data_IF_994057600182
#
_entry.id   IF_994057600182
#
_cell.length_a   1.000
_cell.length_b   1.000
_cell.length_c   1.000
_cell.angle_alpha   90.00
_cell.angle_beta   90.00
_cell.angle_gamma   90.00
#
_symmetry.space_group_name_H-M   'P 1'
#
loop_
_entity.id
_entity.type
_entity.pdbx_description
1 polymer ?
#
# COMPACT_ATOMS: atom_id res chain seq x y z
N UNK A 1 -2.59 9.56 -24.67
CA UNK A 1 -2.74 11.01 -24.70
C UNK A 1 -2.89 11.32 -23.46
N UNK A 2 -3.93 11.23 -21.85
CA UNK A 2 -5.15 11.51 -21.54
C UNK A 2 -5.55 13.09 -21.49
N UNK A 3 -4.69 14.01 -21.70
CA UNK A 3 -4.99 15.52 -21.91
C UNK A 3 -5.63 15.37 -23.15
N UNK A 4 -5.45 14.94 -24.10
CA UNK A 4 -5.98 14.98 -25.79
C UNK A 4 -7.19 14.82 -25.69
N UNK A 5 -7.27 12.87 -25.44
CA UNK A 5 -8.37 12.77 -25.13
C UNK A 5 -9.89 12.96 -24.45
N UNK A 6 -9.25 13.77 -23.33
CA UNK A 6 -10.02 14.62 -22.61
C UNK A 6 -10.77 15.50 -23.14
N UNK A 7 -9.77 16.67 -24.19
CA UNK A 7 -9.93 17.60 -24.87
C UNK A 7 -10.62 17.85 -26.31
N UNK A 8 -10.61 16.39 -26.64
CA UNK A 8 -11.44 15.87 -27.70
C UNK A 8 -12.50 15.40 -27.40
N UNK A 9 -12.87 14.30 -26.18
CA UNK A 9 -14.09 14.43 -25.46
C UNK A 9 -15.31 15.64 -25.72
N UNK A 10 -14.35 16.72 -24.58
CA UNK A 10 -15.07 17.83 -24.34
C UNK A 10 -15.55 18.32 -25.58
N UNK A 11 -14.57 18.82 -26.92
CA UNK A 11 -14.79 19.38 -27.90
C UNK A 11 -16.42 18.81 -28.94
N UNK A 12 -16.38 16.90 -28.88
CA UNK A 12 -17.55 16.53 -29.50
C UNK A 12 -18.92 16.83 -28.56
N UNK A 13 -18.68 16.57 -26.97
CA UNK A 13 -19.92 16.55 -26.79
C UNK A 13 -20.41 18.48 -26.76
N UNK A 14 -19.49 19.83 -27.15
CA UNK A 14 -19.72 20.91 -27.68
C UNK A 14 -20.23 21.14 -28.86
N UNK A 15 -19.89 19.91 -29.67
CA UNK A 15 -20.75 20.04 -31.11
C UNK A 15 -21.62 18.84 -31.55
N UNK A 16 -22.18 18.44 -29.61
CA UNK A 16 -23.45 17.55 -30.07
C UNK A 16 -23.27 16.31 -30.64
N UNK A 17 -21.89 16.09 -30.76
CA UNK A 17 -21.96 14.26 -31.32
C UNK A 17 -21.50 13.34 -29.85
N UNK A 18 -22.51 13.26 -29.05
CA UNK A 18 -22.87 12.17 -27.93
C UNK A 18 -22.42 11.42 -27.77
N UNK A 19 -22.70 10.53 -29.32
CA UNK A 19 -22.30 8.88 -29.49
C UNK A 19 -20.79 8.89 -29.58
N UNK A 20 -19.48 9.77 -30.00
CA UNK A 20 -18.67 9.22 -30.33
C UNK A 20 -18.15 9.51 -28.92
N UNK A 21 -18.54 11.02 -28.39
CA UNK A 21 -18.18 11.31 -27.19
C UNK A 21 -17.88 10.18 -26.28
N UNK A 22 -19.70 9.57 -25.51
CA UNK A 22 -19.47 8.61 -25.20
C UNK A 22 -18.06 7.41 -25.11
N UNK A 23 -17.90 6.93 -26.45
CA UNK A 23 -17.06 5.90 -26.74
C UNK A 23 -15.94 6.46 -26.51
N UNK A 24 -15.30 7.42 -26.35
CA UNK A 24 -14.15 7.75 -26.19
C UNK A 24 -13.95 7.75 -24.73
N UNK A 25 -15.05 8.49 -23.90
CA UNK A 25 -15.36 8.35 -22.36
C UNK A 25 -14.75 6.92 -21.96
N UNK A 26 -15.68 6.10 -22.37
CA UNK A 26 -15.32 4.91 -21.75
C UNK A 26 -13.55 4.37 -21.95
N UNK A 27 -13.44 4.70 -22.82
CA UNK A 27 -12.00 4.37 -23.46
C UNK A 27 -11.26 5.29 -22.43
N UNK A 28 -11.05 6.42 -22.24
CA UNK A 28 -10.39 7.09 -21.65
C UNK A 28 -10.95 6.76 -19.97
N UNK A 29 -11.99 6.93 -19.35
CA UNK A 29 -12.08 6.14 -17.97
C UNK A 29 -11.35 4.81 -17.86
N UNK A 30 -11.48 3.95 -18.62
CA UNK A 30 -10.62 2.49 -18.25
C UNK A 30 -9.16 3.03 -18.58
N UNK A 31 -8.52 3.32 -19.69
CA UNK A 31 -7.24 3.25 -19.82
C UNK A 31 -6.22 4.52 -19.24
N UNK A 32 -7.02 5.39 -18.71
CA UNK A 32 -6.91 7.11 -18.70
C UNK A 32 -6.45 7.25 -16.87
N UNK A 33 -8.12 6.48 -16.27
CA UNK A 33 -8.34 6.82 -15.21
C UNK A 33 -7.90 5.77 -13.91
N UNK A 34 -8.71 4.48 -14.65
CA UNK A 34 -8.81 2.98 -13.71
C UNK A 34 -7.72 2.61 -13.99
N UNK A 35 -6.75 2.36 -15.12
CA UNK A 35 -5.60 1.87 -14.67
C UNK A 35 -4.59 2.46 -14.54
N UNK A 36 -4.52 3.42 -14.30
CA UNK A 36 -3.02 4.94 -13.54
C UNK A 36 -3.40 4.10 -12.37
N UNK A 37 -2.14 3.97 -11.60
CA UNK A 37 -1.29 3.93 -10.49
C UNK A 37 -1.56 4.75 -9.18
N UNK A 38 -1.25 6.27 -10.11
CA UNK A 38 -1.34 7.78 -9.29
C UNK A 38 0.22 7.58 -8.84
N UNK A 39 1.20 6.83 -9.11
CA UNK A 39 2.40 6.96 -8.88
C UNK A 39 3.30 8.87 -8.78
N UNK A 40 2.63 9.37 -9.75
CA UNK A 40 3.47 10.70 -9.89
C UNK A 40 4.82 10.31 -10.81
N UNK A 41 5.16 9.24 -11.23
CA UNK A 41 5.95 9.13 -12.22
C UNK A 41 6.22 9.92 -13.61
N UNK A 42 4.99 10.19 -13.87
CA UNK A 42 5.00 10.75 -15.11
C UNK A 42 5.51 12.23 -15.06
N UNK A 43 5.29 12.90 -13.75
CA UNK A 43 5.81 14.37 -13.46
C UNK A 43 7.17 13.99 -13.67
N UNK A 44 7.82 13.30 -12.93
CA UNK A 44 9.13 13.53 -13.64
C UNK A 44 9.87 13.17 -14.72
N UNK A 45 9.25 12.95 -15.33
CA UNK A 45 9.61 12.35 -16.96
C UNK A 45 8.87 13.51 -18.02
N UNK A 46 8.17 14.62 -17.52
CA UNK A 46 7.36 15.57 -18.57
C UNK A 46 8.15 16.75 -17.92
N UNK A 47 8.97 17.15 -19.58
CA UNK A 47 9.31 18.46 -19.26
C UNK A 47 8.73 19.67 -18.68
N UNK A 48 7.42 19.54 -18.84
CA UNK A 48 6.48 20.79 -18.58
C UNK A 48 6.23 20.47 -16.88
N UNK A 49 6.55 19.13 -15.79
CA UNK A 49 6.52 18.52 -14.58
C UNK A 49 5.01 18.36 -14.39
N UNK A 50 4.13 18.26 -15.84
CA UNK A 50 3.22 17.92 -15.47
C UNK A 50 2.38 16.30 -14.74
N UNK A 51 1.84 16.49 -13.72
CA UNK A 51 1.34 15.13 -13.05
C UNK A 51 -0.06 15.03 -13.54
N UNK A 52 -0.25 13.86 -14.41
CA UNK A 52 -1.10 13.20 -14.95
C UNK A 52 -2.05 12.39 -13.89
N UNK A 53 -1.50 11.67 -12.88
CA UNK A 53 -1.56 11.39 -12.03
C UNK A 53 -2.86 12.06 -11.18
N UNK A 54 -2.60 13.21 -10.73
CA UNK A 54 -3.31 14.62 -10.35
C UNK A 54 -4.97 14.40 -10.99
N UNK A 55 -4.41 14.12 -12.60
CA UNK A 55 -5.60 14.22 -13.35
C UNK A 55 -6.64 13.13 -13.12
N UNK A 56 -6.00 12.02 -12.77
CA UNK A 56 -7.18 10.87 -12.29
C UNK A 56 -7.25 10.54 -11.47
N UNK A 57 -6.46 11.00 -10.11
CA UNK A 57 -7.01 10.96 -9.06
C UNK A 57 -8.08 12.30 -8.92
N UNK A 58 -7.92 13.05 -9.41
CA UNK A 58 -9.53 14.21 -9.34
C UNK A 58 -10.71 13.42 -9.84
N UNK A 59 -10.26 12.78 -11.40
CA UNK A 59 -11.60 12.27 -11.40
C UNK A 59 -12.10 10.99 -10.71
N UNK A 60 -11.52 10.70 -10.05
CA UNK A 60 -12.00 9.34 -9.06
C UNK A 60 -12.36 9.88 -8.29
N UNK A 61 -12.29 11.11 -7.32
CA UNK A 61 -13.27 11.94 -6.66
C UNK A 61 -14.31 12.32 -6.70
N UNK A 62 -14.73 12.72 -7.68
CA UNK A 62 -16.07 13.26 -8.87
C UNK A 62 -17.13 12.45 -8.55
N UNK A 63 -16.89 11.15 -8.53
CA UNK A 63 -17.81 9.72 -8.58
C UNK A 63 -16.98 9.02 -8.30
N UNK A 64 -16.97 8.91 -6.44
CA UNK A 64 -16.18 7.64 -6.09
C UNK A 64 -17.15 6.20 -6.11
N UNK A 65 -16.57 5.12 -6.60
CA UNK A 65 -17.23 3.94 -6.68
C UNK A 65 -17.78 3.38 -4.79
N UNK A 66 -19.11 3.41 -4.59
CA UNK A 66 -19.54 2.40 -3.35
C UNK A 66 -18.95 3.55 -2.30
N UNK A 67 -19.56 4.74 -1.59
CA UNK A 67 -18.65 5.51 -0.86
C UNK A 67 -19.19 4.99 0.49
N UNK A 68 -20.54 4.30 0.46
CA UNK A 68 -20.65 3.36 2.10
C UNK A 68 -20.19 2.64 2.37
N UNK A 69 -19.61 1.79 1.06
CA UNK A 69 -18.90 0.72 1.30
C UNK A 69 -17.30 0.55 1.79
N UNK A 70 -16.71 2.00 1.54
CA UNK A 70 -15.03 2.53 1.67
C UNK A 70 -15.89 3.07 3.56
N UNK A 71 -16.34 3.32 3.86
CA UNK A 71 -16.58 3.63 5.31
C UNK A 71 -17.14 2.71 5.99
N UNK A 72 -17.77 1.42 5.74
CA UNK A 72 -17.73 0.20 6.34
C UNK A 72 -16.29 -0.42 6.35
N UNK A 73 -15.86 -0.68 4.92
CA UNK A 73 -14.35 -1.44 5.52
C UNK A 73 -13.60 -0.27 6.23
N UNK A 74 -13.50 0.91 6.41
CA UNK A 74 -12.43 1.38 7.31
C UNK A 74 -13.03 1.15 8.14
N UNK A 75 -14.42 1.19 8.76
CA UNK A 75 -14.98 1.11 9.85
C UNK A 75 -14.90 -0.12 10.84
N UNK A 76 -14.39 -1.25 10.12
CA UNK A 76 -14.08 -2.72 10.37
C UNK A 76 -12.85 -3.31 9.68
N UNK A 77 -11.79 -2.18 10.20
CA UNK A 77 -10.37 -2.37 8.84
C UNK A 77 -9.95 -4.10 9.16
N UNK A 78 -10.14 -3.96 10.58
CA UNK A 78 -9.15 -5.81 10.73
C UNK A 78 -9.44 -6.30 10.84
N UNK A 79 -11.20 -6.79 10.65
CA UNK A 79 -11.84 -7.94 9.60
C UNK A 79 -12.05 -7.82 8.66
N UNK A 80 -11.75 -6.55 7.54
CA UNK A 80 -11.31 -6.80 6.21
C UNK A 80 -9.95 -7.26 5.95
N UNK A 81 -8.83 -6.97 6.56
CA UNK A 81 -7.63 -7.47 6.52
C UNK A 81 -7.61 -8.60 7.09
N UNK A 82 -8.60 -9.42 7.85
CA UNK A 82 -8.64 -10.81 8.62
C UNK A 82 -9.41 -11.44 7.16
N UNK A 83 -10.02 -10.96 6.08
CA UNK A 83 -11.12 -11.54 5.67
C UNK A 83 -10.05 -11.82 4.30
N UNK A 84 -9.09 -10.61 3.97
CA UNK A 84 -8.10 -10.58 2.81
C UNK A 84 -7.07 -11.61 2.80
N UNK A 85 -6.86 -11.63 4.24
CA UNK A 85 -5.75 -12.77 4.77
C UNK A 85 -6.48 -14.51 4.91
N UNK A 86 -7.70 -14.48 4.75
CA UNK A 86 -8.46 -15.84 4.61
C UNK A 86 -8.37 -16.44 3.22
N UNK A 87 -9.08 -15.32 2.40
CA UNK A 87 -8.84 -15.71 1.53
C UNK A 87 -7.61 -15.98 0.55
N UNK A 88 -6.46 -15.08 0.43
CA UNK A 88 -5.47 -15.97 0.22
C UNK A 88 -4.92 -17.20 0.47
N UNK A 89 -5.16 -17.90 2.20
CA UNK A 89 -5.33 -18.77 3.04
C UNK A 89 -6.09 -19.97 2.33
N UNK A 90 -7.01 -19.89 1.93
CA UNK A 90 -8.21 -20.97 1.38
C UNK A 90 -7.20 -21.35 -0.27
N UNK A 91 -6.59 -20.26 -0.98
CA UNK A 91 -6.53 -20.42 -2.53
C UNK A 91 -5.07 -21.22 -1.70
N UNK A 92 -3.94 -21.06 -0.86
CA UNK A 92 -2.95 -21.97 -0.57
C UNK A 92 -3.51 -23.42 -0.10
N UNK A 93 -4.91 -23.60 0.85
CA UNK A 93 -5.26 -24.91 0.92
C UNK A 93 -5.56 -25.75 -0.42
N UNK A 94 -6.18 -24.29 -1.49
CA UNK A 94 -6.81 -25.46 -2.49
C UNK A 94 -5.23 -25.27 -3.49
N UNK A 95 -4.44 -24.70 -3.61
CA UNK A 95 -3.25 -24.89 -4.71
C UNK A 95 -2.17 -25.85 -3.69
N UNK A 96 -2.52 -26.55 -2.14
CA UNK A 96 -1.67 -27.99 -1.99
C UNK A 96 -2.22 -29.04 -2.47
N UNK A 97 -3.65 -29.29 -2.54
CA UNK A 97 -4.60 -30.57 -3.34
C UNK A 97 -4.66 -30.46 -4.63
N UNK A 98 -4.34 -29.09 -5.46
CA UNK A 98 -4.20 -28.69 -6.87
C UNK A 98 -3.17 -28.00 -7.11
N UNK A 99 -2.34 -28.53 -7.98
CA UNK A 99 -1.60 -27.28 -8.11
C UNK A 99 -1.64 -26.36 -8.46
N UNK A 100 -1.08 -25.26 -8.40
CA UNK A 100 -0.98 -23.58 -8.34
C UNK A 100 -1.36 -23.23 -9.73
N UNK A 101 -1.09 -23.95 -10.63
CA UNK A 101 -0.94 -23.67 -12.49
C UNK A 101 -2.15 -23.99 -12.97
N UNK A 102 -2.92 -25.17 -11.87
CA UNK A 102 -3.93 -25.71 -12.53
C UNK A 102 -5.17 -24.59 -12.11
N UNK A 103 -5.19 -24.12 -11.08
CA UNK A 103 -6.22 -23.17 -10.35
C UNK A 103 -5.92 -21.99 -11.03
N UNK A 104 -5.18 -21.28 -11.36
CA UNK A 104 -4.23 -20.28 -12.32
C UNK A 104 -4.88 -20.01 -13.54
N UNK A 105 -5.08 -21.92 -13.80
CA UNK A 105 -5.81 -21.86 -15.57
C UNK A 105 -7.34 -22.09 -15.47
N UNK A 106 -7.53 -22.82 -14.40
CA UNK A 106 -9.14 -23.00 -14.32
C UNK A 106 -9.97 -21.83 -13.99
N UNK A 107 -9.21 -20.57 -13.07
CA UNK A 107 -10.07 -19.08 -12.91
C UNK A 107 -9.63 -18.30 -14.11
N UNK A 108 -8.57 -18.34 -14.72
CA UNK A 108 -8.24 -17.49 -15.85
C UNK A 108 -9.62 -18.08 -16.96
N UNK A 109 -9.97 -19.00 -17.01
CA UNK A 109 -10.81 -19.82 -18.17
C UNK A 109 -12.53 -19.00 -17.32
N UNK A 110 -12.56 -19.48 -16.01
CA UNK A 110 -13.72 -18.62 -15.45
C UNK A 110 -13.94 -16.98 -15.81
N UNK A 111 -12.96 -16.02 -15.78
CA UNK A 111 -12.76 -14.96 -15.53
C UNK A 111 -13.03 -14.99 -16.88
N UNK A 112 -12.17 -15.29 -17.63
CA UNK A 112 -12.56 -15.36 -19.47
C UNK A 112 -14.25 -15.41 -19.99
N UNK A 113 -14.91 -16.18 -19.65
CA UNK A 113 -15.98 -16.77 -19.48
C UNK A 113 -17.24 -15.96 -18.99
N UNK A 114 -16.95 -15.51 -17.81
CA UNK A 114 -18.13 -15.06 -16.82
C UNK A 114 -17.47 -13.36 -16.79
N UNK A 115 -16.71 -12.90 -16.81
CA UNK A 115 -15.61 -11.37 -16.27
C UNK A 115 -15.66 -11.10 -15.25
N UNK A 116 -16.88 -12.23 -14.06
CA UNK A 116 -16.64 -11.15 -12.51
C UNK A 116 -15.99 -12.43 -11.67
N UNK A 117 -15.10 -13.49 -12.24
CA UNK A 117 -14.93 -14.61 -11.16
C UNK A 117 -13.22 -14.08 -11.12
N UNK A 118 -12.56 -13.76 -10.10
CA UNK A 118 -11.23 -13.33 -9.86
C UNK A 118 -10.31 -14.08 -10.41
N UNK A 119 -9.43 -13.71 -11.49
CA UNK A 119 -8.41 -14.32 -11.54
C UNK A 119 -7.04 -14.31 -10.14
N UNK A 120 -6.78 -15.63 -10.20
CA UNK A 120 -5.51 -15.80 -9.47
C UNK A 120 -4.29 -16.19 -9.73
N UNK A 121 -3.35 -15.02 -10.06
CA UNK A 121 -2.52 -15.19 -10.80
C UNK A 121 -1.16 -16.57 -9.98
N UNK A 122 -0.15 -16.75 -10.43
CA UNK A 122 0.63 -17.70 -9.50
C UNK A 122 1.61 -17.60 -8.73
N UNK A 123 1.66 -15.92 -8.75
CA UNK A 123 2.52 -15.27 -8.11
C UNK A 123 1.53 -14.52 -6.53
N UNK A 124 0.37 -15.03 -6.36
CA UNK A 124 -0.55 -14.43 -5.44
C UNK A 124 0.28 -15.28 -4.14
N UNK A 125 0.31 -14.12 -3.17
CA UNK A 125 1.30 -13.54 -2.05
C UNK A 125 0.49 -15.02 -1.30
N UNK A 126 1.27 -15.15 0.10
CA UNK A 126 0.44 -15.94 1.28
C UNK A 126 0.15 -14.88 2.44
N UNK A 127 -0.75 -15.66 3.25
CA UNK A 127 -1.30 -15.01 4.10
C UNK A 127 0.15 -14.67 4.87
N UNK A 128 -0.30 -13.30 5.89
CA UNK A 128 1.22 -12.82 6.78
C UNK A 128 0.29 -13.04 8.17
N UNK A 129 0.66 -14.12 9.05
CA UNK A 129 0.25 -14.46 10.01
C UNK A 129 1.33 -13.85 11.46
N UNK A 130 1.98 -13.27 10.82
CA UNK A 130 2.85 -12.62 12.13
C UNK A 130 2.60 -11.69 12.61
N UNK A 131 2.73 -11.61 14.31
CA UNK A 131 2.15 -10.96 15.38
C UNK A 131 3.19 -9.90 15.38
N UNK A 132 2.74 -8.52 15.23
CA UNK A 132 3.72 -7.46 15.54
C UNK A 132 3.55 -7.59 17.36
N UNK A 133 4.49 -7.43 17.89
CA UNK A 133 4.76 -6.54 19.73
C UNK A 133 6.09 -6.24 19.65
N UNK A 134 5.87 -5.06 19.72
CA UNK A 134 7.05 -3.66 20.30
C UNK A 134 8.15 -4.98 21.52
N UNK A 135 9.38 -4.58 21.29
CA UNK A 135 10.30 -5.51 22.44
C UNK A 135 11.01 -4.31 22.49
N UNK A 136 11.08 -4.01 23.13
CA UNK A 136 11.86 -2.75 24.57
C UNK A 136 12.46 -3.42 25.59
N UNK A 137 13.70 -3.36 25.54
CA UNK A 137 14.99 -3.80 26.11
C UNK A 137 15.17 -2.82 26.89
N UNK A 138 15.48 -3.22 28.47
CA UNK A 138 16.21 -1.85 29.58
C UNK A 138 17.03 -1.74 29.32
N UNK A 139 17.52 -1.28 27.93
CA UNK A 139 18.88 -0.80 27.59
C UNK A 139 18.84 0.42 27.04
N UNK A 140 20.20 1.34 26.90
CA UNK A 140 20.26 2.39 26.16
C UNK A 140 20.17 2.26 24.67
N UNK A 141 19.29 1.66 23.97
CA UNK A 141 19.26 0.78 22.18
C UNK A 141 18.47 1.90 21.55
N UNK A 142 19.23 2.87 20.67
CA UNK A 142 18.07 3.44 19.86
C UNK A 142 16.66 2.88 19.75
N UNK A 143 15.98 3.87 19.85
CA UNK A 143 14.39 3.56 19.25
C UNK A 143 14.25 3.90 17.78
N UNK A 144 12.92 3.12 17.18
CA UNK A 144 12.31 3.50 16.30
C UNK A 144 11.10 3.09 16.11
N UNK A 145 10.13 3.90 15.74
CA UNK A 145 8.54 3.65 15.62
C UNK A 145 8.58 2.70 14.04
N UNK A 146 7.92 1.50 14.38
CA UNK A 146 7.82 1.05 12.83
C UNK A 146 6.38 0.46 12.61
N UNK A 147 5.62 1.73 11.52
CA UNK A 147 5.05 1.50 11.14
C UNK A 147 4.60 0.83 9.90
N UNK A 148 4.21 -1.35 9.77
CA UNK A 148 4.26 -1.88 9.01
C UNK A 148 2.95 -1.70 8.00
N UNK A 149 2.88 -1.58 7.31
CA UNK A 149 1.38 -1.24 6.43
C UNK A 149 0.88 -1.86 6.19
N UNK A 150 -0.81 -2.06 5.97
CA UNK A 150 -1.91 -2.69 6.13
C UNK A 150 -1.32 -4.21 5.07
N UNK A 151 -0.95 -3.51 3.95
CA UNK A 151 -0.40 -4.65 2.21
C UNK A 151 0.91 -5.84 3.26
N UNK A 152 1.77 -5.13 3.94
CA UNK A 152 2.40 -6.09 4.63
C UNK A 152 1.78 -6.85 5.48
N UNK A 153 1.30 -6.46 6.36
CA UNK A 153 0.85 -6.87 7.05
C UNK A 153 -0.59 -8.35 7.26
N UNK A 154 -0.59 -8.12 5.83
CA UNK A 154 -2.03 -8.64 5.23
C UNK A 154 -1.44 -9.67 4.85
N UNK A 155 0.11 -9.78 3.91
CA UNK A 155 0.55 -10.50 2.87
C UNK A 155 1.77 -10.80 3.06
N UNK A 156 2.76 -11.80 2.84
CA UNK A 156 3.97 -12.29 2.89
C UNK A 156 4.31 -13.03 1.81
N UNK A 157 6.01 -12.95 1.28
CA UNK A 157 6.38 -13.86 -0.33
C UNK A 157 5.60 -15.45 -0.24
N UNK A 158 5.43 -15.49 -1.31
CA UNK A 158 5.09 -16.90 -1.92
C UNK A 158 5.91 -17.72 -1.22
N UNK A 159 5.64 -18.96 -1.77
CA UNK A 159 6.52 -20.05 -1.67
C UNK A 159 7.20 -20.32 -2.93
N UNK A 160 8.55 -20.32 -2.83
CA UNK A 160 9.59 -20.69 -3.96
C UNK A 160 10.67 -19.22 -4.13
N UNK A 161 10.54 -18.22 -2.89
CA UNK A 161 11.55 -17.30 -2.94
C UNK A 161 12.48 -17.87 -1.80
N UNK A 162 13.86 -18.04 -1.92
CA UNK A 162 14.78 -17.89 -0.77
C UNK A 162 14.59 -17.69 0.56
N UNK A 163 13.74 -16.30 0.56
CA UNK A 163 13.62 -16.19 1.98
C UNK A 163 11.83 -15.98 1.61
N UNK A 164 11.66 -16.58 2.76
CA UNK A 164 10.17 -16.56 3.36
C UNK A 164 9.40 -16.21 4.48
N UNK A 165 10.31 -15.44 5.16
CA UNK A 165 9.51 -14.63 6.02
C UNK A 165 9.39 -13.27 5.82
N UNK A 166 8.32 -13.14 6.70
CA UNK A 166 7.84 -11.39 6.50
C UNK A 166 8.60 -10.23 6.41
N UNK A 167 8.41 -8.98 5.72
CA UNK A 167 9.08 -7.92 5.78
C UNK A 167 9.34 -7.90 7.17
N UNK A 168 8.40 -7.71 8.12
CA UNK A 168 8.34 -7.38 9.81
C UNK A 168 9.51 -8.34 10.28
N UNK A 169 9.70 -9.93 10.13
CA UNK A 169 10.64 -10.50 10.64
C UNK A 169 11.98 -10.37 10.29
N UNK A 170 11.67 -9.79 8.73
CA UNK A 170 13.49 -9.25 8.02
C UNK A 170 13.80 -7.76 8.86
N UNK A 171 12.74 -7.07 8.90
CA UNK A 171 12.96 -5.69 9.84
C UNK A 171 13.90 -5.91 11.43
N UNK A 172 12.80 -6.87 11.93
CA UNK A 172 12.87 -6.96 13.23
C UNK A 172 14.36 -7.85 13.36
N UNK A 173 14.58 -8.68 12.52
CA UNK A 173 16.20 -9.09 12.44
C UNK A 173 17.11 -8.26 12.42
N UNK A 174 17.33 -7.36 11.66
CA UNK A 174 18.32 -6.17 11.34
C UNK A 174 18.42 -5.00 12.37
N UNK A 175 17.20 -4.61 12.56
CA UNK A 175 17.18 -3.81 13.73
C UNK A 175 17.75 -4.51 15.05
N UNK A 176 17.74 -5.36 15.42
CA UNK A 176 17.72 -6.57 16.43
C UNK A 176 19.39 -6.85 16.14
N UNK A 177 19.84 -6.83 15.10
CA UNK A 177 21.54 -6.77 14.58
C UNK A 177 22.10 -5.67 15.20
N UNK A 178 21.33 -4.33 14.71
CA UNK A 178 21.98 -3.00 14.60
C UNK A 178 21.77 -2.49 15.81
N UNK A 179 21.30 -3.18 16.89
CA UNK A 179 21.11 -2.71 18.58
C UNK A 179 19.78 -1.61 18.34
N UNK A 180 18.82 -1.52 17.65
CA UNK A 180 17.77 -0.80 18.01
C UNK A 180 16.62 -1.51 18.20
N UNK A 181 15.71 -0.77 19.28
CA UNK A 181 14.35 -1.47 19.32
C UNK A 181 13.42 -0.89 18.75
N UNK A 182 12.11 -1.27 18.50
CA UNK A 182 11.19 -1.33 17.96
C UNK A 182 10.34 -1.29 18.47
N UNK A 183 9.49 -0.13 18.26
CA UNK A 183 8.20 0.29 19.15
C UNK A 183 6.86 0.33 17.92
N UNK A 184 5.83 -0.87 17.84
CA UNK A 184 4.73 -0.33 16.93
C UNK A 184 3.66 0.25 17.85
N UNK A 185 3.06 1.59 16.74
CA UNK A 185 1.88 1.96 17.14
C UNK A 185 0.94 1.12 17.81
N UNK A 186 0.03 1.59 19.08
CA UNK A 186 -1.00 1.01 19.64
C UNK A 186 -1.85 0.74 18.34
N UNK A 187 -2.70 -0.27 18.94
CA UNK A 187 -3.75 -0.80 17.93
C UNK A 187 -3.81 -0.46 16.08
N UNK A 188 -2.21 -1.04 15.95
CA UNK A 188 -1.41 -1.06 14.19
C UNK A 188 -2.78 -1.75 13.86
N UNK A 189 -3.40 -2.69 13.92
CA UNK A 189 -4.30 -3.47 12.75
C UNK A 189 -5.38 -2.74 12.93
N UNK A 190 -5.62 -1.44 13.16
CA UNK A 190 -6.58 -0.48 12.85
C UNK A 190 -6.12 0.70 12.10
N UNK A 191 -5.00 0.67 11.54
CA UNK A 191 -4.00 1.78 11.03
C UNK A 191 -4.24 1.84 9.40
N UNK A 192 -4.36 3.18 8.59
CA UNK A 192 -4.00 2.81 7.24
C UNK A 192 -3.54 3.93 6.94
N UNK A 193 -2.56 4.14 6.15
CA UNK A 193 -2.13 5.64 5.84
C UNK A 193 -3.22 6.24 4.72
N UNK A 194 -4.34 6.04 4.71
CA UNK A 194 -5.09 6.63 4.00
C UNK A 194 -5.50 6.66 2.65
N UNK A 195 -3.89 6.00 1.76
CA UNK A 195 -4.01 5.99 0.78
C UNK A 195 -5.21 5.36 -0.33
N UNK A 196 -5.34 4.15 -0.05
CA UNK A 196 -6.73 3.41 -0.45
C UNK A 196 -8.13 3.96 -0.60
N UNK A 197 -7.93 4.98 0.37
CA UNK A 197 -9.10 5.73 0.84
C UNK A 197 -9.43 7.40 0.02
N UNK A 198 -7.92 7.44 -0.79
CA UNK A 198 -7.47 8.77 -1.31
C UNK A 198 -9.13 9.65 -2.13
N UNK A 199 -9.59 8.92 -2.59
CA UNK A 199 -11.21 8.82 -3.48
C UNK A 199 -11.96 9.04 -2.22
N UNK A 200 -12.20 8.91 -1.14
CA UNK A 200 -13.14 9.35 -0.03
C UNK A 200 -12.98 10.01 1.00
N UNK A 201 -13.05 11.41 0.99
CA UNK A 201 -12.47 12.64 1.75
C UNK A 201 -12.77 12.29 3.48
N UNK A 202 -14.14 12.11 3.59
CA UNK A 202 -14.24 11.73 5.26
C UNK A 202 -13.49 10.89 5.73
N UNK A 203 -13.52 9.36 4.70
CA UNK A 203 -12.60 8.14 5.12
C UNK A 203 -11.15 8.72 5.11
N UNK A 204 -10.88 9.22 4.13
CA UNK A 204 -9.06 9.85 4.03
C UNK A 204 -8.61 10.53 5.41
N UNK A 205 -9.01 11.24 5.24
CA UNK A 205 -9.10 12.30 6.52
C UNK A 205 -8.93 11.39 7.74
N UNK A 206 -10.02 11.08 7.79
CA UNK A 206 -10.18 10.12 9.42
C UNK A 206 -8.62 9.50 9.40
N UNK A 207 -8.71 8.34 8.36
CA UNK A 207 -7.67 7.58 8.21
C UNK A 207 -5.96 8.46 8.54
N UNK A 208 -5.67 9.15 8.02
CA UNK A 208 -4.72 10.05 7.80
C UNK A 208 -3.99 10.74 9.65
N UNK A 209 -5.86 11.06 10.25
CA UNK A 209 -5.33 11.70 11.86
C UNK A 209 -5.20 10.38 12.26
N UNK A 210 -6.00 9.41 12.46
CA UNK A 210 -5.99 7.94 13.41
C UNK A 210 -4.78 7.72 13.30
N UNK A 211 -3.90 8.03 11.74
CA UNK A 211 -2.63 7.40 12.32
C UNK A 211 -1.62 8.43 12.30
N UNK A 212 -1.76 9.62 12.11
CA UNK A 212 -0.81 10.66 12.37
C UNK A 212 -0.93 10.61 14.19
N UNK A 213 -2.32 10.33 14.99
CA UNK A 213 -2.35 10.68 16.30
C UNK A 213 -1.65 9.64 16.60
N UNK A 214 -1.41 7.73 16.20
CA UNK A 214 -0.79 7.21 16.88
C UNK A 214 0.69 7.14 16.69
N UNK A 215 1.27 7.78 15.81
CA UNK A 215 2.48 7.79 15.31
C UNK A 215 3.31 8.73 16.42
N UNK A 216 2.47 9.94 16.47
CA UNK A 216 2.80 11.11 17.60
C UNK A 216 2.79 10.39 18.35
N UNK A 217 2.02 9.56 19.34
CA UNK A 217 2.23 8.71 20.54
C UNK A 217 2.99 8.09 20.41
N UNK A 218 3.17 7.09 19.65
CA UNK A 218 4.61 6.25 19.54
C UNK A 218 5.69 6.73 19.78
N UNK A 219 5.48 7.91 18.71
CA UNK A 219 7.04 8.53 18.68
C UNK A 219 7.52 9.00 19.61
N UNK A 220 6.93 9.55 20.92
CA UNK A 220 6.65 10.32 22.05
C UNK A 220 6.63 11.81 21.73
N UNK A 221 6.30 12.13 20.27
CA UNK A 221 6.16 13.92 19.96
C UNK A 221 7.47 13.88 18.70
N UNK A 222 7.78 12.84 18.46
CA UNK A 222 8.69 13.18 17.46
C UNK A 222 9.97 12.93 17.93
N UNK A 223 9.89 12.51 19.05
CA UNK A 223 11.25 12.24 19.62
C UNK A 223 11.95 10.87 19.04
N UNK A 224 11.37 9.75 19.03
CA UNK A 224 11.78 8.54 17.89
C UNK A 224 11.76 8.66 16.38
N UNK A 225 12.40 8.29 15.71
CA UNK A 225 12.56 8.58 13.97
C UNK A 225 11.08 7.53 13.83
N UNK A 226 10.51 7.51 12.80
CA UNK A 226 9.75 6.80 12.55
C UNK A 226 9.75 6.31 10.79
N UNK A 227 9.78 4.75 10.63
CA UNK A 227 9.56 3.91 9.40
C UNK A 227 8.45 3.48 8.93
N UNK A 228 8.25 3.59 8.15
CA UNK A 228 7.23 2.98 6.89
C UNK A 228 7.34 2.47 5.71
N UNK A 229 7.01 0.61 5.72
CA UNK A 229 7.64 0.03 4.78
C UNK A 229 7.45 -0.30 3.45
N UNK A 230 6.73 0.91 3.09
CA UNK A 230 5.88 0.73 1.61
C UNK A 230 5.90 1.89 1.31
N UNK A 231 6.82 2.33 0.25
CA UNK A 231 7.06 3.53 -0.11
C UNK A 231 5.59 4.18 -1.14
N UNK A 232 4.89 3.81 -1.24
CA UNK A 232 3.44 5.12 -1.50
C UNK A 232 2.92 4.92 -0.48
N UNK A 233 3.06 3.90 0.85
CA UNK A 233 2.44 5.01 1.56
C UNK A 233 3.56 5.32 2.68
N UNK A 234 4.56 5.72 2.74
CA UNK A 234 5.60 6.73 3.07
C UNK A 234 5.44 8.14 2.05
N UNK A 235 5.60 8.10 1.04
CA UNK A 235 4.97 9.39 0.04
C UNK A 235 3.69 9.89 0.43
N UNK A 236 2.24 8.83 0.91
CA UNK A 236 1.40 9.52 1.08
C UNK A 236 1.71 10.09 2.55
N UNK A 237 2.20 9.69 3.64
CA UNK A 237 2.34 10.05 4.75
C UNK A 237 2.96 11.34 4.95
N UNK A 238 4.31 11.37 4.14
CA UNK A 238 5.05 12.61 4.29
C UNK A 238 4.54 13.02 3.83
N UNK A 239 3.58 13.86 2.70
CA UNK A 239 2.51 14.58 2.28
C UNK A 239 1.55 15.16 3.57
N UNK A 240 1.30 14.31 4.01
CA UNK A 240 0.26 14.93 4.88
C UNK A 240 0.13 14.52 6.20
N UNK A 241 1.63 14.36 6.73
CA UNK A 241 1.67 14.65 8.05
C UNK A 241 3.31 15.32 7.86
N UNK A 242 3.54 16.42 7.51
CA UNK A 242 4.95 17.56 7.58
C UNK A 242 5.44 17.39 9.08
N UNK A 243 4.88 17.30 9.69
CA UNK A 243 5.31 17.60 11.54
C UNK A 243 6.02 16.22 11.97
N UNK A 244 6.12 15.04 10.85
CA UNK A 244 6.70 14.05 11.90
C UNK A 244 7.82 14.05 10.76
N UNK A 245 9.08 13.66 11.75
CA UNK A 245 10.42 12.80 10.65
C UNK A 245 10.16 11.32 10.55
N UNK A 246 9.41 11.37 8.97
CA UNK A 246 9.22 9.97 8.92
C UNK A 246 10.45 9.51 7.38
N UNK A 247 10.80 8.29 7.33
CA UNK A 247 11.58 7.52 6.70
C UNK A 247 10.76 6.20 5.95
N UNK A 248 11.43 6.42 4.53
CA UNK A 248 11.31 5.21 3.98
C UNK A 248 12.22 3.85 4.46
N UNK A 249 11.53 3.14 4.72
CA UNK A 249 12.28 2.00 4.36
C UNK A 249 13.81 1.57 3.83
N UNK A 250 14.48 2.22 3.04
CA UNK A 250 15.52 2.07 2.27
C UNK A 250 16.10 3.07 3.02
N UNK A 251 16.28 4.33 2.68
CA UNK A 251 16.30 5.32 4.10
C UNK A 251 17.00 5.19 5.19
N UNK A 252 15.86 4.26 5.98
CA UNK A 252 16.00 3.75 7.22
C UNK A 252 16.91 2.79 7.47
N UNK A 253 17.12 2.40 6.77
CA UNK A 253 18.49 1.11 6.46
C UNK A 253 19.94 1.62 6.32
N UNK A 254 19.49 2.35 5.54
CA UNK A 254 20.92 3.09 4.79
C UNK A 254 21.07 4.22 6.23
N UNK A 255 20.57 4.78 6.58
CA UNK A 255 21.21 6.18 7.93
C UNK A 255 21.30 5.27 8.67
N UNK A 256 20.74 4.27 9.44
CA UNK A 256 20.49 3.25 11.11
C UNK A 256 21.41 2.34 11.26
N UNK A 257 20.50 1.39 10.51
CA UNK A 257 20.95 0.02 10.76
C UNK A 257 22.51 -0.30 9.80
N UNK A 258 22.77 -0.30 8.23
CA UNK A 258 23.66 -0.55 8.07
C UNK A 258 25.06 -0.14 8.61
N UNK A 259 25.38 1.06 8.84
CA UNK A 259 26.17 1.66 9.99
C UNK A 259 26.46 0.85 10.97
N UNK A 260 25.98 0.44 11.79
CA UNK A 260 25.44 -0.09 13.22
C UNK A 260 26.21 -1.75 12.73
N UNK A 261 25.68 -2.18 11.77
CA UNK A 261 25.85 -3.86 11.61
C UNK A 261 27.39 -4.13 10.97
N UNK A 262 27.84 -2.82 9.76
CA UNK A 262 28.93 -2.96 9.20
C UNK A 262 30.21 -2.61 10.30
N UNK A 263 29.59 -1.95 11.54
CA UNK A 263 30.99 -1.30 12.53
C UNK A 263 31.08 -3.22 13.53
N UNK A 264 29.81 -3.78 13.33
CA UNK A 264 30.19 -5.09 14.12
C UNK A 264 30.65 -6.30 13.41
N UNK A 265 30.71 -5.81 12.06
CA UNK A 265 31.92 -7.04 11.35
C UNK A 265 33.28 -6.48 11.16
N UNK A 266 33.73 -5.62 11.42
CA UNK A 266 34.74 -5.39 12.02
C UNK A 266 35.61 -5.65 13.15
N UNK A 267 35.13 -5.93 13.96
CA UNK A 267 35.25 -6.26 15.37
C UNK A 267 35.56 -7.77 15.92
N UNK A 268 34.97 -8.59 14.90
CA UNK A 268 35.15 -10.14 14.45
C UNK A 268 36.63 -10.51 13.92
#
# INVERSE_FOLDING_TARGET
DLIALLRETKRLENEGNFTLAAELKKGYEYFGVDTCAACSMCKGLCPLSIDTAQIALSMRRIDPPAPELAKKIYDNFPTTLQMARAGVSLEGIAGSIVTQKAISKITEGLHGVTGITPYVPKTTPKANRYRLRSRIKPTDFEKVVYFSTCANRAFKPNQGYDDERSLQQVVESLCNKAHIDIIYPQHIENLCCGLSFENYDDVHERAVKDLHDALMQASQNGKYPIVIDHSACFNHAFKHMPDLEINDISEFLCKYVVPQIGRASCRE
#
